data_IF_284923107652
#
_entry.id   IF_284923107652
#
_cell.length_a   1.000
_cell.length_b   1.000
_cell.length_c   1.000
_cell.angle_alpha   90.00
_cell.angle_beta   90.00
_cell.angle_gamma   90.00
#
_symmetry.space_group_name_H-M   'P 1'
#
loop_
_entity.id
_entity.type
_entity.pdbx_description
1 polymer ?
#
# COMPACT_ATOMS: atom_id res chain seq x y z
N UNK A 1 -30.84 16.75 13.79
CA UNK A 1 -29.49 17.88 13.96
C UNK A 1 -28.70 17.49 14.19
N UNK A 2 -27.58 16.75 13.32
CA UNK A 2 -26.23 16.01 13.80
C UNK A 2 -25.43 16.91 12.58
N UNK A 3 -24.46 17.44 13.46
CA UNK A 3 -23.30 18.42 12.72
C UNK A 3 -22.71 17.08 11.70
N UNK A 4 -22.53 17.78 10.64
CA UNK A 4 -21.11 17.13 9.94
C UNK A 4 -20.13 17.48 10.78
N UNK A 5 -19.10 16.17 11.13
CA UNK A 5 -18.03 16.12 11.58
C UNK A 5 -17.25 15.76 10.44
N UNK A 6 -16.79 16.86 9.26
CA UNK A 6 -15.50 16.65 8.59
C UNK A 6 -14.65 16.51 9.17
N UNK A 7 -13.93 16.01 9.76
CA UNK A 7 -12.49 15.37 10.18
C UNK A 7 -12.12 14.23 9.80
N UNK A 8 -12.31 14.01 8.32
CA UNK A 8 -10.87 13.91 7.60
C UNK A 8 -9.47 13.50 8.77
N UNK A 9 -9.24 13.11 9.45
CA UNK A 9 -8.06 13.51 9.56
C UNK A 9 -7.68 12.72 8.46
N UNK A 10 -6.92 13.73 7.36
CA UNK A 10 -5.98 13.46 6.45
C UNK A 10 -4.97 13.50 7.39
N UNK A 11 -3.93 12.50 7.42
CA UNK A 11 -2.65 12.30 7.50
C UNK A 11 -1.96 12.05 6.04
N UNK A 12 -1.70 13.73 5.53
CA UNK A 12 -1.93 14.21 4.70
C UNK A 12 -0.33 14.12 5.43
N UNK A 13 0.97 13.19 5.45
CA UNK A 13 2.10 13.57 6.05
C UNK A 13 2.40 15.01 4.59
N UNK A 14 2.30 15.95 5.44
CA UNK A 14 3.08 16.83 4.40
C UNK A 14 4.20 16.71 4.56
N UNK A 15 4.93 15.65 3.12
CA UNK A 15 6.09 15.21 2.82
C UNK A 15 7.10 16.57 1.72
N UNK A 16 7.71 16.90 3.19
CA UNK A 16 8.61 17.58 2.32
C UNK A 16 9.78 16.33 2.04
N UNK A 17 10.09 16.13 0.58
CA UNK A 17 10.75 15.23 -0.19
C UNK A 17 10.11 14.09 -0.52
N UNK A 18 10.69 13.44 -1.46
CA UNK A 18 9.64 11.98 -1.91
C UNK A 18 9.36 10.83 -1.28
N UNK A 19 10.40 10.82 -0.45
CA UNK A 19 10.02 9.61 0.99
C UNK A 19 9.31 9.86 1.91
N UNK A 20 8.48 9.58 2.72
CA UNK A 20 8.37 10.52 3.91
C UNK A 20 9.42 9.88 5.46
N UNK A 21 9.38 10.76 6.00
CA UNK A 21 10.22 10.95 7.26
C UNK A 21 9.45 10.17 8.20
N UNK A 22 10.34 9.21 8.59
CA UNK A 22 9.59 7.79 9.67
C UNK A 22 9.02 8.45 10.90
N UNK A 23 7.40 8.22 11.14
CA UNK A 23 6.64 8.49 11.98
C UNK A 23 7.54 8.52 13.62
N UNK A 24 8.41 7.65 13.71
CA UNK A 24 9.52 7.16 15.01
C UNK A 24 10.10 8.33 15.04
N UNK A 25 10.85 9.01 14.27
CA UNK A 25 11.63 10.49 14.21
C UNK A 25 10.98 11.66 15.07
N UNK A 26 10.83 11.53 15.87
CA UNK A 26 9.31 12.55 16.58
C UNK A 26 10.08 14.06 16.59
N UNK A 27 11.10 13.48 17.06
CA UNK A 27 12.08 15.11 17.39
C UNK A 27 12.24 15.73 16.36
N UNK A 28 12.29 15.13 14.91
CA UNK A 28 12.62 16.05 13.56
C UNK A 28 11.64 15.81 12.68
N UNK A 29 10.37 15.19 13.13
CA UNK A 29 9.34 15.25 12.20
C UNK A 29 9.02 17.15 11.99
N UNK A 30 8.90 17.04 10.32
CA UNK A 30 8.34 18.69 10.05
C UNK A 30 9.90 19.47 9.91
N UNK A 31 10.59 18.93 10.42
CA UNK A 31 12.02 20.14 10.40
C UNK A 31 12.90 19.49 9.41
N UNK A 32 12.77 18.10 8.88
CA UNK A 32 13.63 17.15 8.14
C UNK A 32 13.22 17.01 6.63
N UNK A 33 13.92 16.67 5.85
CA UNK A 33 13.30 15.60 4.57
C UNK A 33 13.90 14.14 4.40
N UNK A 34 13.67 13.65 3.96
CA UNK A 34 14.45 12.31 3.29
C UNK A 34 14.95 12.90 2.32
N UNK A 35 16.72 12.57 2.16
CA UNK A 35 17.51 13.10 1.73
C UNK A 35 17.59 12.39 -0.21
N UNK A 36 17.56 13.09 -1.06
CA UNK A 36 17.42 12.80 -2.10
C UNK A 36 18.68 12.80 -3.08
N UNK A 37 19.53 12.11 -3.99
CA UNK A 37 20.42 12.49 -5.67
C UNK A 37 20.49 11.66 -6.62
N UNK A 38 20.04 13.05 -8.00
CA UNK A 38 19.73 12.23 -9.41
C UNK A 38 18.94 11.31 -8.76
N UNK A 39 17.75 11.71 -8.08
CA UNK A 39 16.91 10.64 -7.97
C UNK A 39 16.67 9.55 -6.94
N UNK A 40 17.72 8.80 -6.93
CA UNK A 40 17.77 8.23 -5.41
C UNK A 40 17.61 8.47 -4.34
N UNK A 41 16.71 7.87 -3.83
CA UNK A 41 15.68 8.38 -2.83
C UNK A 41 16.69 7.25 -1.63
N UNK A 42 17.22 8.17 -0.49
CA UNK A 42 18.17 7.17 0.87
C UNK A 42 17.51 6.89 1.61
N UNK A 43 16.30 6.26 1.44
CA UNK A 43 15.67 4.90 2.36
C UNK A 43 15.68 4.01 1.86
N UNK A 44 15.84 2.93 2.83
CA UNK A 44 15.49 1.33 2.50
C UNK A 44 15.18 0.82 3.94
N UNK A 45 13.62 0.37 3.34
CA UNK A 45 13.72 -0.87 4.26
C UNK A 45 13.85 -2.31 4.18
N UNK A 46 14.20 -2.80 5.17
CA UNK A 46 15.16 -4.20 4.60
C UNK A 46 14.25 -5.61 5.70
N UNK A 47 14.03 -6.45 5.17
CA UNK A 47 13.00 -7.81 5.80
C UNK A 47 14.28 -9.22 6.08
N UNK A 48 14.04 -9.65 7.30
CA UNK A 48 14.72 -10.85 7.67
C UNK A 48 13.66 -12.06 8.12
N UNK A 49 13.26 -12.98 7.72
CA UNK A 49 12.67 -14.07 8.02
C UNK A 49 13.29 -15.03 8.27
N UNK A 50 13.49 -16.00 9.61
CA UNK A 50 13.86 -17.34 9.81
C UNK A 50 12.80 -17.95 10.72
N UNK A 51 12.29 -18.80 10.32
CA UNK A 51 11.19 -19.99 11.22
C UNK A 51 11.93 -20.44 12.38
N UNK A 52 13.05 -21.45 12.20
CA UNK A 52 13.72 -22.00 12.80
C UNK A 52 14.20 -21.25 13.92
N UNK A 53 14.81 -20.03 13.69
CA UNK A 53 15.09 -19.30 15.26
C UNK A 53 14.02 -18.14 15.39
N UNK A 54 12.79 -17.92 15.02
CA UNK A 54 11.92 -17.35 15.38
C UNK A 54 11.83 -16.32 15.20
N UNK A 55 12.54 -15.56 14.30
CA UNK A 55 12.97 -14.10 13.81
C UNK A 55 12.05 -14.07 12.43
N UNK A 56 12.01 -12.84 12.77
CA UNK A 56 11.11 -12.28 11.86
C UNK A 56 11.15 -10.44 12.13
N UNK A 57 12.51 -10.05 11.75
CA UNK A 57 12.63 -9.07 11.75
C UNK A 57 12.79 -7.79 10.94
N UNK A 58 12.88 -6.58 10.68
CA UNK A 58 12.92 -5.24 10.08
C UNK A 58 14.18 -4.57 10.33
N UNK A 59 14.60 -3.71 9.41
CA UNK A 59 16.02 -2.60 9.82
C UNK A 59 15.42 -1.53 8.83
N UNK A 60 15.27 -0.43 9.06
CA UNK A 60 15.01 1.17 8.31
C UNK A 60 16.32 1.70 8.77
N UNK A 61 16.62 1.98 7.36
CA UNK A 61 17.65 3.22 7.20
C UNK A 61 17.24 4.46 6.29
N UNK A 62 16.97 5.68 7.04
CA UNK A 62 16.73 6.95 6.18
C UNK A 62 18.39 8.13 6.29
N UNK A 63 19.02 8.15 5.70
CA UNK A 63 19.51 9.91 5.30
C UNK A 63 18.54 11.25 5.10
N UNK A 64 18.33 11.38 6.59
CA UNK A 64 17.58 13.09 6.46
C UNK A 64 18.58 14.75 6.66
N UNK A 65 18.39 15.30 5.66
CA UNK A 65 18.34 16.72 5.81
C UNK A 65 17.91 17.79 6.01
N UNK A 66 18.18 18.82 6.69
CA UNK A 66 17.63 19.51 7.50
C UNK A 66 16.72 20.84 6.29
N UNK A 67 15.67 21.25 6.61
CA UNK A 67 14.84 22.22 5.76
C UNK A 67 15.66 23.33 5.66
N UNK A 68 16.05 24.35 6.87
CA UNK A 68 16.78 25.23 6.94
C UNK A 68 18.11 25.50 6.76
N UNK A 69 18.72 24.40 7.00
CA UNK A 69 20.20 24.25 6.96
C UNK A 69 21.09 23.11 6.33
N UNK A 70 22.02 22.87 5.90
CA UNK A 70 22.70 21.94 4.92
C UNK A 70 23.27 21.41 6.77
N UNK A 71 22.60 20.68 7.07
CA UNK A 71 23.02 19.57 8.40
C UNK A 71 22.09 18.25 8.43
N UNK A 72 22.63 16.94 8.18
CA UNK A 72 22.64 15.54 7.70
C UNK A 72 22.44 14.87 8.84
N UNK A 73 21.57 13.62 9.11
CA UNK A 73 21.41 12.93 9.75
C UNK A 73 20.77 11.74 9.23
N UNK A 74 21.63 10.28 9.95
CA UNK A 74 21.20 9.05 9.63
C UNK A 74 20.40 8.57 10.66
N UNK A 75 19.38 8.36 10.31
CA UNK A 75 18.11 7.77 11.24
C UNK A 75 17.87 6.25 11.00
N UNK A 76 17.91 4.85 11.91
CA UNK A 76 17.78 3.82 11.62
C UNK A 76 17.17 3.35 13.12
N UNK A 77 15.99 2.60 12.57
CA UNK A 77 14.98 1.62 13.24
C UNK A 77 14.93 0.17 12.85
N UNK A 78 14.78 -0.46 14.05
CA UNK A 78 15.03 -1.90 14.09
C UNK A 78 14.27 -2.24 14.98
N UNK A 79 14.23 -3.87 14.67
CA UNK A 79 13.43 -4.40 15.23
C UNK A 79 12.28 -5.96 15.39
N UNK A 80 11.25 -6.11 15.57
CA UNK A 80 10.33 -7.60 15.17
C UNK A 80 9.14 -6.77 14.33
N UNK A 81 8.84 -7.14 13.32
CA UNK A 81 7.68 -6.71 12.04
C UNK A 81 6.40 -6.85 12.76
N UNK A 82 5.70 -5.70 13.16
CA UNK A 82 4.88 -5.39 13.96
C UNK A 82 4.82 -4.60 15.10
N UNK A 83 6.01 -4.52 15.49
CA UNK A 83 6.54 -3.76 16.67
C UNK A 83 7.24 -2.31 16.28
N UNK A 84 6.92 -1.12 17.27
CA UNK A 84 8.14 0.00 17.49
C UNK A 84 9.29 -0.13 16.97
N UNK A 85 10.01 -1.41 17.93
CA UNK A 85 11.33 -1.45 17.45
C UNK A 85 12.35 -0.34 18.53
N UNK A 86 13.43 -0.55 17.97
CA UNK A 86 14.72 0.61 19.13
C UNK A 86 15.26 1.57 17.79
N UNK A 87 15.75 2.41 18.11
CA UNK A 87 15.87 3.57 17.16
C UNK A 87 17.60 4.49 17.55
N UNK A 88 18.14 4.70 16.92
CA UNK A 88 19.45 5.34 16.61
C UNK A 88 19.21 6.44 15.04
N UNK A 89 20.14 7.70 16.13
CA UNK A 89 19.90 8.77 15.41
C UNK A 89 21.53 9.40 14.94
N UNK A 90 21.81 9.66 14.15
CA UNK A 90 22.95 10.11 14.28
C UNK A 90 23.34 11.19 13.13
N UNK A 91 24.19 12.27 14.02
CA UNK A 91 24.03 13.97 13.42
C UNK A 91 25.19 13.80 12.86
N UNK A 92 25.41 13.92 11.89
CA UNK A 92 27.23 14.80 11.09
C UNK A 92 26.86 16.14 10.93
N UNK A 93 25.88 16.92 11.38
CA UNK A 93 26.28 18.44 10.52
C UNK A 93 26.07 18.15 8.99
N UNK A 94 27.02 19.62 8.87
CA UNK A 94 27.10 19.61 7.13
C UNK A 94 27.90 18.70 6.70
N UNK A 95 28.73 17.63 6.82
CA UNK A 95 29.31 16.63 6.19
C UNK A 95 28.15 15.44 5.90
N UNK A 96 27.65 16.08 4.73
CA UNK A 96 26.80 14.62 4.09
C UNK A 96 27.96 13.53 3.43
N UNK A 97 29.16 13.43 3.15
CA UNK A 97 29.92 12.52 2.45
C UNK A 97 30.29 11.69 3.51
N UNK A 98 30.20 11.99 5.00
CA UNK A 98 30.04 11.20 6.13
C UNK A 98 28.48 10.40 6.19
N UNK A 99 27.86 10.77 6.35
CA UNK A 99 26.63 10.58 6.26
C UNK A 99 25.85 9.61 5.10
N UNK A 100 26.48 9.91 3.69
CA UNK A 100 26.12 9.03 3.07
C UNK A 100 26.84 7.94 3.30
N UNK A 101 27.70 7.77 3.28
CA UNK A 101 29.32 7.24 3.85
C UNK A 101 28.68 5.56 5.27
N UNK A 102 28.16 6.53 6.19
CA UNK A 102 27.39 5.72 7.22
C UNK A 102 26.15 5.41 6.84
N UNK A 103 25.73 5.54 6.13
CA UNK A 103 23.83 5.07 5.68
C UNK A 103 24.06 3.72 4.58
N UNK A 104 25.63 3.82 3.39
CA UNK A 104 25.99 3.04 2.45
C UNK A 104 26.58 1.82 3.46
N UNK A 105 27.43 2.22 4.36
CA UNK A 105 28.06 0.96 5.08
C UNK A 105 27.13 -0.04 6.09
N UNK A 106 26.29 0.95 6.78
CA UNK A 106 24.62 -0.06 7.35
C UNK A 106 23.90 -0.79 6.69
N UNK A 107 23.38 -0.39 4.85
CA UNK A 107 22.94 -1.22 4.42
C UNK A 107 23.86 -2.38 4.07
N UNK A 108 25.43 -2.15 3.53
CA UNK A 108 26.09 -3.30 2.71
C UNK A 108 26.46 -4.07 4.73
N UNK A 109 26.42 -3.82 5.42
CA UNK A 109 26.53 -4.65 6.74
C UNK A 109 25.54 -5.50 6.78
N UNK A 110 24.34 -5.15 6.51
CA UNK A 110 22.79 -5.74 6.85
C UNK A 110 22.43 -6.71 6.03
N UNK A 111 22.59 -6.40 4.51
CA UNK A 111 22.91 -7.00 3.23
C UNK A 111 23.84 -7.83 2.24
N UNK A 112 25.06 -7.31 2.49
CA UNK A 112 26.26 -7.77 1.58
C UNK A 112 25.91 -7.05 0.43
N UNK A 113 25.45 -6.10 0.09
CA UNK A 113 24.94 -5.35 -1.07
C UNK A 113 25.52 -3.89 -0.91
N UNK A 114 25.72 -3.22 -2.28
CA UNK A 114 25.92 -2.24 -2.53
C UNK A 114 24.75 -1.46 -2.59
N UNK A 115 24.12 -0.16 -1.79
CA UNK A 115 23.33 0.72 -2.15
C UNK A 115 22.87 1.18 -3.34
N UNK A 116 24.26 1.97 -4.14
CA UNK A 116 24.12 2.14 -5.36
C UNK A 116 23.58 1.21 -6.38
N UNK A 117 24.05 -0.17 -6.64
CA UNK A 117 23.44 -1.21 -6.77
C UNK A 117 22.71 -1.98 -6.63
N UNK A 118 21.37 -1.39 -5.61
CA UNK A 118 20.42 -2.08 -5.39
C UNK A 118 19.36 -2.62 -6.30
N UNK A 119 19.65 -2.27 -7.39
CA UNK A 119 18.72 -2.81 -8.44
C UNK A 119 19.19 -4.06 -8.47
N UNK A 120 20.43 -4.53 -9.09
CA UNK A 120 20.85 -5.98 -9.11
C UNK A 120 21.18 -6.68 -7.64
N UNK A 121 20.00 -6.01 -6.79
CA UNK A 121 20.35 -6.92 -5.17
C UNK A 121 20.29 -8.94 -5.51
N UNK A 122 21.35 -8.83 -4.36
CA UNK A 122 21.04 -10.58 -4.50
C UNK A 122 20.78 -10.77 -2.96
N UNK A 123 20.10 -11.69 -2.60
CA UNK A 123 19.63 -12.36 -1.39
C UNK A 123 20.93 -13.38 -0.78
N UNK A 124 21.44 -12.83 0.42
CA UNK A 124 22.09 -13.70 1.26
C UNK A 124 21.66 -14.70 2.36
N UNK A 125 22.00 -15.54 2.31
CA UNK A 125 21.56 -16.37 3.31
C UNK A 125 21.89 -15.82 4.49
N UNK A 126 20.99 -15.31 5.98
CA UNK A 126 21.58 -15.26 6.87
C UNK A 126 21.74 -13.56 6.92
N UNK A 127 21.38 -13.02 5.99
CA UNK A 127 21.21 -10.93 5.96
C UNK A 127 20.03 -10.64 5.96
N UNK A 128 19.83 -9.49 5.65
CA UNK A 128 18.52 -8.95 5.45
C UNK A 128 18.09 -8.98 3.84
N UNK A 129 16.83 -8.78 3.44
CA UNK A 129 16.33 -9.03 2.24
C UNK A 129 16.09 -7.22 2.40
N UNK A 130 15.86 -6.81 0.56
CA UNK A 130 15.35 -5.69 0.41
C UNK A 130 13.90 -5.58 0.24
N UNK A 131 13.55 -4.63 0.95
CA UNK A 131 11.57 -4.06 0.30
C UNK A 131 11.79 -3.20 -0.81
N UNK A 132 11.24 -3.29 -1.85
CA UNK A 132 11.59 -2.35 -2.68
C UNK A 132 10.19 -1.33 -2.55
N UNK A 133 10.39 -0.38 -2.04
CA UNK A 133 9.19 0.34 -1.16
C UNK A 133 9.12 1.42 -2.89
N UNK A 134 8.19 1.89 -3.10
CA UNK A 134 7.59 2.73 -4.31
C UNK A 134 7.15 3.99 -3.57
N UNK A 135 7.76 5.15 -3.92
CA UNK A 135 7.84 6.20 -3.05
C UNK A 135 7.03 7.78 -4.41
N UNK A 136 7.15 6.76 -5.61
CA UNK A 136 6.29 7.68 -6.56
C UNK A 136 4.64 7.33 -6.62
N UNK A 137 4.01 8.81 -5.87
CA UNK A 137 2.64 8.82 -5.96
C UNK A 137 2.55 9.88 -7.95
N UNK A 138 3.32 9.03 -8.57
CA UNK A 138 3.51 9.00 -10.32
C UNK A 138 3.45 10.60 -10.53
N UNK A 139 4.98 11.15 -10.80
CA UNK A 139 5.39 12.40 -12.10
C UNK A 139 5.08 13.11 -11.05
N UNK A 140 5.60 13.66 -10.19
CA UNK A 140 6.19 15.40 -9.85
C UNK A 140 7.15 15.61 -11.46
N UNK A 141 6.65 15.95 -12.33
CA UNK A 141 7.18 16.13 -13.65
C UNK A 141 7.45 17.64 -12.80
N UNK A 142 8.44 17.93 -12.43
CA UNK A 142 9.54 19.38 -12.18
C UNK A 142 10.90 18.93 -11.52
N UNK A 143 11.89 18.50 -11.54
CA UNK A 143 13.02 18.47 -10.82
C UNK A 143 13.32 19.96 -11.74
N UNK A 144 13.53 21.08 -11.06
CA UNK A 144 14.33 22.05 -11.45
C UNK A 144 13.32 23.53 -10.89
N UNK A 145 12.60 23.25 -10.03
CA UNK A 145 11.63 24.68 -9.49
C UNK A 145 12.57 25.33 -8.31
N UNK A 146 12.89 26.33 -8.71
CA UNK A 146 13.63 27.27 -8.09
C UNK A 146 13.09 27.66 -6.26
N UNK A 147 13.18 27.82 -5.09
CA UNK A 147 12.44 28.24 -4.10
C UNK A 147 11.26 29.12 -3.84
N UNK A 148 11.30 30.17 -4.81
CA UNK A 148 10.16 31.44 -5.17
C UNK A 148 9.06 30.12 -5.71
N UNK A 149 9.27 29.45 -6.31
CA UNK A 149 7.70 28.34 -7.42
C UNK A 149 7.43 27.39 -6.08
N UNK A 150 8.47 26.67 -5.46
CA UNK A 150 7.84 25.86 -4.17
C UNK A 150 6.96 26.93 -3.17
N UNK A 151 6.89 27.80 -2.59
CA UNK A 151 6.92 28.88 -2.10
C UNK A 151 5.09 29.30 -2.92
N UNK A 152 4.95 29.99 -4.03
CA UNK A 152 3.92 29.69 -4.76
C UNK A 152 3.15 28.53 -4.30
N UNK A 153 3.74 27.38 -4.37
CA UNK A 153 2.75 26.15 -4.75
C UNK A 153 2.16 25.48 -3.00
N UNK A 154 2.92 25.77 -2.38
CA UNK A 154 3.00 26.09 -0.79
C UNK A 154 2.04 26.63 -0.79
N UNK A 155 1.96 28.47 -1.30
CA UNK A 155 0.88 29.30 -1.04
C UNK A 155 -0.56 28.44 -1.83
N UNK A 156 -0.43 28.15 -2.53
CA UNK A 156 -1.60 27.93 -3.53
C UNK A 156 -2.60 26.64 -2.68
N UNK A 157 -1.54 25.85 -2.36
CA UNK A 157 -2.05 24.88 -1.53
C UNK A 157 -2.99 24.97 -0.59
N UNK A 158 -1.96 25.52 0.45
CA UNK A 158 -3.26 26.34 1.48
C UNK A 158 -4.29 27.22 0.97
N UNK A 159 -4.23 27.99 0.19
CA UNK A 159 -5.41 28.59 -0.77
C UNK A 159 -6.19 27.51 -0.92
N UNK A 160 -5.90 26.66 -1.51
CA UNK A 160 -6.70 25.38 -2.07
C UNK A 160 -7.77 25.17 -0.93
N UNK A 161 -6.84 24.61 0.38
CA UNK A 161 -7.48 24.36 1.58
C UNK A 161 -8.45 25.09 1.98
N UNK A 162 -8.43 26.32 1.73
CA UNK A 162 -9.24 27.29 2.48
C UNK A 162 -10.50 27.45 1.16
N UNK A 163 -10.64 26.70 -0.10
CA UNK A 163 -11.41 26.97 -0.69
C UNK A 163 -12.56 26.25 -0.38
N UNK A 164 -14.40 26.85 -0.03
CA UNK A 164 -15.16 25.43 0.04
C UNK A 164 -15.45 24.42 -0.79
N UNK A 165 -15.47 23.67 -0.13
CA UNK A 165 -14.94 21.85 -1.45
C UNK A 165 -16.35 22.30 -2.28
N UNK A 166 -16.19 22.59 -3.77
CA UNK A 166 -17.85 22.24 -4.34
C UNK A 166 -18.67 21.55 -4.37
N UNK A 167 -20.21 21.42 -4.36
CA UNK A 167 -20.75 20.66 -4.45
C UNK A 167 -20.37 19.60 -5.20
N UNK A 168 -20.75 17.98 -4.83
CA UNK A 168 -20.89 17.01 -5.60
C UNK A 168 -21.62 16.83 -6.47
N UNK A 169 -22.11 16.56 -8.14
CA UNK A 169 -22.86 16.27 -8.97
C UNK A 169 -23.31 15.31 -8.88
N UNK A 170 -22.96 14.26 -7.98
CA UNK A 170 -23.25 12.77 -8.05
C UNK A 170 -24.88 12.75 -7.52
N UNK A 171 -25.00 11.14 -7.56
CA UNK A 171 -26.67 10.75 -6.53
C UNK A 171 -25.39 10.21 -5.20
N UNK A 172 -26.10 10.56 -4.11
CA UNK A 172 -26.07 10.36 -2.74
C UNK A 172 -25.65 9.01 -2.43
N UNK A 173 -26.10 7.81 -3.18
CA UNK A 173 -26.25 6.57 -3.46
C UNK A 173 -24.63 6.35 -4.11
N UNK A 174 -24.28 6.88 -5.06
CA UNK A 174 -22.95 7.13 -6.05
C UNK A 174 -21.37 7.08 -4.57
N UNK A 175 -22.54 8.89 -4.23
CA UNK A 175 -21.11 8.97 -3.32
C UNK A 175 -20.92 8.28 -2.21
N UNK A 176 -21.93 7.66 -1.22
CA UNK A 176 -21.67 6.43 -0.20
C UNK A 176 -20.87 5.40 -0.49
N UNK A 177 -21.29 4.76 -1.92
CA UNK A 177 -20.26 3.69 -2.71
C UNK A 177 -19.06 4.21 -3.18
N UNK A 178 -18.39 5.05 -3.51
CA UNK A 178 -17.14 5.89 -4.08
C UNK A 178 -15.99 6.01 -2.48
N UNK A 179 -17.28 6.41 -1.52
CA UNK A 179 -16.59 6.77 -0.54
C UNK A 179 -16.26 5.36 0.63
N UNK A 180 -17.22 4.23 0.51
CA UNK A 180 -16.76 2.80 0.67
C UNK A 180 -15.70 2.72 0.14
N UNK A 181 -15.83 2.41 -1.25
CA UNK A 181 -14.58 1.46 -2.23
C UNK A 181 -13.43 1.78 -2.03
N UNK A 182 -13.10 3.53 -1.88
CA UNK A 182 -12.04 4.66 -2.01
C UNK A 182 -11.25 4.82 -0.15
N UNK A 183 -11.86 4.18 0.12
CA UNK A 183 -11.58 3.97 1.82
C UNK A 183 -10.27 3.46 1.89
N UNK A 184 -9.69 4.13 2.29
CA UNK A 184 -7.90 3.69 2.56
C UNK A 184 -7.96 3.15 4.01
N UNK A 185 -8.83 3.71 4.83
CA UNK A 185 -8.54 2.94 6.32
C UNK A 185 -9.29 1.57 6.46
N UNK A 186 -10.36 1.24 5.65
CA UNK A 186 -10.99 -0.27 5.79
C UNK A 186 -9.85 -1.05 4.94
N UNK A 187 -9.43 -0.45 3.67
CA UNK A 187 -8.40 -0.86 3.23
C UNK A 187 -7.29 -1.44 3.42
N UNK A 188 -6.36 -0.64 5.04
CA UNK A 188 -5.30 -0.62 5.78
C UNK A 188 -5.94 -2.33 6.87
N UNK A 189 -7.26 -2.01 7.50
CA UNK A 189 -8.43 -2.63 8.14
C UNK A 189 -7.71 -4.09 8.03
N UNK A 190 -8.57 -4.48 6.56
CA UNK A 190 -8.97 -5.78 5.98
C UNK A 190 -6.88 -6.27 5.66
N UNK A 191 -6.22 -5.47 5.42
CA UNK A 191 -4.67 -6.40 5.16
C UNK A 191 -4.83 -6.47 6.40
N UNK A 192 -4.88 -5.76 8.00
CA UNK A 192 -4.24 -6.57 9.16
C UNK A 192 -5.17 -7.49 9.56
N UNK A 193 -6.47 -7.82 9.15
CA UNK A 193 -6.78 -8.95 9.02
C UNK A 193 -6.13 -10.14 8.89
N UNK A 194 -5.84 -9.83 7.30
CA UNK A 194 -4.78 -11.21 6.72
C UNK A 194 -3.39 -10.98 7.60
N UNK A 195 -3.13 -10.26 8.19
CA UNK A 195 -1.76 -10.54 8.98
C UNK A 195 -0.65 -9.88 8.08
N UNK A 196 -0.72 -8.83 7.41
CA UNK A 196 0.29 -7.40 6.47
C UNK A 196 0.72 -6.92 7.57
N UNK A 197 2.07 -6.40 7.62
CA UNK A 197 2.50 -5.42 8.77
C UNK A 197 2.05 -3.74 7.40
N UNK A 198 0.77 -3.56 7.81
CA UNK A 198 0.52 -2.45 7.27
C UNK A 198 0.87 -0.76 7.75
N UNK A 199 1.29 -0.91 8.81
CA UNK A 199 1.91 0.17 9.69
C UNK A 199 3.09 0.36 8.91
N UNK A 200 4.43 -0.32 8.98
CA UNK A 200 5.47 0.14 8.30
C UNK A 200 5.33 -0.05 7.05
N UNK A 201 4.62 -0.61 6.34
CA UNK A 201 4.61 -0.74 4.69
C UNK A 201 2.64 -0.16 4.34
N UNK A 202 2.95 1.46 4.39
CA UNK A 202 1.40 1.97 4.27
C UNK A 202 0.96 1.46 2.81
N UNK A 203 -0.41 1.39 2.66
CA UNK A 203 -0.58 1.00 1.20
C UNK A 203 -0.25 1.56 0.44
N UNK A 204 0.11 1.19 -0.97
CA UNK A 204 0.72 1.57 -1.81
C UNK A 204 1.90 2.02 -1.90
N UNK A 205 2.81 1.53 -1.11
CA UNK A 205 4.65 1.47 -1.13
C UNK A 205 5.23 0.40 -1.03
N UNK A 206 4.35 -1.24 -1.29
CA UNK A 206 5.08 -2.34 -2.02
C UNK A 206 4.91 -2.56 -3.13
N UNK A 207 5.89 -2.37 -3.98
CA UNK A 207 5.97 -2.09 -5.44
C UNK A 207 5.29 -3.37 -6.58
N UNK A 208 4.87 -3.64 -7.34
CA UNK A 208 4.76 -4.57 -8.26
C UNK A 208 5.49 -5.46 -8.19
N UNK A 209 6.83 -4.76 -8.42
CA UNK A 209 7.98 -5.76 -8.50
C UNK A 209 7.83 -6.69 -7.12
N UNK A 210 7.83 -6.24 -6.42
CA UNK A 210 7.74 -7.17 -4.69
C UNK A 210 6.46 -7.96 -4.31
N UNK A 211 5.56 -7.60 -5.32
CA UNK A 211 4.15 -8.46 -5.58
C UNK A 211 4.39 -9.84 -6.05
N UNK A 212 4.83 -9.31 -7.19
CA UNK A 212 5.86 -10.36 -7.88
C UNK A 212 6.90 -11.66 -7.80
N UNK A 213 7.09 -10.84 -6.51
CA UNK A 213 8.54 -11.69 -6.20
C UNK A 213 7.52 -12.36 -5.28
N UNK A 214 6.39 -12.21 -4.46
CA UNK A 214 5.62 -12.67 -3.50
C UNK A 214 5.13 -13.88 -3.64
N UNK A 215 4.44 -13.54 -5.28
CA UNK A 215 3.71 -14.62 -6.22
C UNK A 215 4.87 -15.94 -6.43
N UNK A 216 6.33 -15.48 -6.69
CA UNK A 216 6.80 -16.22 -7.35
C UNK A 216 7.54 -16.90 -6.60
N UNK A 217 7.33 -16.65 -4.69
CA UNK A 217 7.70 -17.56 -3.50
C UNK A 217 6.78 -18.23 -3.20
N UNK A 218 5.26 -17.88 -3.35
CA UNK A 218 4.84 -19.04 -3.25
C UNK A 218 4.31 -20.08 -3.90
N UNK A 219 4.37 -20.02 -5.57
CA UNK A 219 4.84 -20.91 -6.58
C UNK A 219 5.86 -22.00 -6.14
N UNK A 220 6.88 -21.78 -5.20
CA UNK A 220 7.75 -22.01 -5.10
C UNK A 220 7.48 -23.33 -3.78
N UNK A 221 6.81 -22.38 -2.82
CA UNK A 221 6.09 -23.34 -1.94
C UNK A 221 5.01 -24.50 -1.91
N UNK A 222 4.01 -24.00 -3.61
CA UNK A 222 3.17 -25.03 -3.96
C UNK A 222 3.92 -25.83 -4.31
N UNK A 223 4.99 -25.92 -4.92
CA UNK A 223 5.67 -27.31 -6.22
C UNK A 223 6.54 -27.93 -4.63
N UNK A 224 6.61 -27.70 -3.38
CA UNK A 224 6.99 -28.47 -2.31
C UNK A 224 5.70 -29.15 -1.83
N UNK A 225 4.64 -28.90 -1.94
CA UNK A 225 3.38 -29.06 -1.42
C UNK A 225 2.99 -30.59 -2.32
N UNK A 226 3.30 -29.78 -3.65
CA UNK A 226 2.28 -31.17 -4.47
C UNK A 226 3.31 -32.45 -4.34
N UNK A 227 4.57 -32.32 -4.38
CA UNK A 227 5.50 -33.11 -3.96
C UNK A 227 6.05 -33.57 -2.47
N UNK A 228 4.81 -33.58 -1.86
CA UNK A 228 5.30 -33.82 -0.39
C UNK A 228 6.17 -34.10 0.54
N UNK A 229 7.52 -32.60 0.12
CA UNK A 229 8.38 -32.52 0.17
C UNK A 229 8.36 -31.34 1.19
N UNK A 230 8.66 -31.73 2.44
CA UNK A 230 8.55 -30.82 3.29
C UNK A 230 10.47 -30.92 4.35
N UNK A 231 11.18 -30.62 3.48
CA UNK A 231 12.79 -30.28 3.56
C UNK A 231 12.90 -29.29 4.16
N UNK A 232 14.30 -28.87 4.36
CA UNK A 232 15.11 -27.95 4.80
C UNK A 232 14.68 -26.79 3.97
N UNK A 233 15.10 -27.05 2.18
CA UNK A 233 14.64 -25.94 1.09
C UNK A 233 12.85 -25.46 1.12
N UNK A 234 12.30 -26.50 1.35
CA UNK A 234 10.98 -25.79 1.79
C UNK A 234 10.88 -25.35 2.89
N UNK A 235 10.96 -24.99 3.81
CA UNK A 235 11.31 -24.44 5.61
C UNK A 235 12.18 -22.87 4.70
N UNK A 236 13.05 -22.67 4.00
CA UNK A 236 14.03 -21.76 3.17
C UNK A 236 12.75 -21.03 2.51
N UNK A 237 11.75 -21.63 1.39
CA UNK A 237 11.02 -21.32 1.06
C UNK A 237 9.72 -20.55 1.66
N UNK A 238 9.53 -20.85 2.61
CA UNK A 238 8.82 -20.02 3.36
C UNK A 238 9.50 -18.78 3.77
N UNK A 239 10.67 -19.18 4.86
CA UNK A 239 11.64 -17.88 5.10
C UNK A 239 11.40 -16.80 3.80
N UNK A 240 11.92 -17.28 2.53
CA UNK A 240 11.55 -16.46 1.73
C UNK A 240 10.51 -15.63 1.22
N UNK A 241 9.38 -16.11 1.18
CA UNK A 241 8.12 -15.83 1.24
C UNK A 241 7.88 -14.66 2.37
N UNK A 242 7.86 -14.88 4.16
CA UNK A 242 7.85 -13.91 4.54
C UNK A 242 8.88 -12.99 4.52
N UNK A 243 9.97 -13.10 3.88
CA UNK A 243 10.70 -12.22 3.90
C UNK A 243 10.36 -10.94 3.28
N UNK A 244 9.61 -11.73 1.65
CA UNK A 244 9.31 -10.79 0.98
C UNK A 244 7.99 -9.75 0.96
N UNK A 245 7.08 -10.39 1.91
CA UNK A 245 6.25 -10.45 2.13
C UNK A 245 5.76 -9.76 3.70
N UNK A 246 6.22 -8.68 4.55
CA UNK A 246 5.91 -8.80 5.82
C UNK A 246 5.11 -9.13 6.25
N UNK A 247 4.90 -10.04 7.08
CA UNK A 247 3.72 -10.28 8.19
C UNK A 247 3.97 -10.14 9.66
N UNK A 248 2.88 -9.64 10.13
CA UNK A 248 2.65 -9.63 11.77
C UNK A 248 2.50 -10.89 12.65
N UNK A 249 3.30 -11.17 12.75
CA UNK A 249 2.92 -12.97 13.66
C UNK A 249 2.97 -12.71 15.53
N UNK A 250 2.99 -11.72 15.67
CA UNK A 250 3.33 -11.38 17.11
C UNK A 250 4.55 -11.46 18.17
N UNK A 251 4.63 -12.49 19.08
CA UNK A 251 5.51 -13.11 19.36
C UNK A 251 5.38 -14.46 19.29
N UNK A 252 5.13 -14.59 18.44
CA UNK A 252 5.17 -16.48 17.53
C UNK A 252 5.37 -16.68 17.13
N UNK A 253 6.41 -17.81 16.57
CA UNK A 253 6.60 -18.22 15.47
C UNK A 253 6.16 -18.06 14.34
N UNK A 254 6.72 -17.45 13.18
CA UNK A 254 6.19 -17.59 11.62
C UNK A 254 5.32 -19.14 11.45
N UNK A 255 3.74 -19.13 10.87
CA UNK A 255 3.65 -20.79 10.30
C UNK A 255 4.13 -21.03 9.23
N UNK A 256 4.30 -22.61 9.33
CA UNK A 256 4.64 -23.36 7.76
C UNK A 256 3.15 -23.36 6.81
N UNK A 257 3.11 -22.59 5.66
CA UNK A 257 2.31 -22.60 4.36
C UNK A 257 2.35 -24.31 3.75
N UNK A 258 1.96 -24.71 4.50
CA UNK A 258 1.59 -26.44 3.95
C UNK A 258 0.45 -27.29 3.17
N UNK A 259 -0.56 -26.56 2.93
CA UNK A 259 -1.81 -26.80 2.30
C UNK A 259 -2.20 -26.12 1.20
N UNK A 260 -2.65 -26.38 0.41
CA UNK A 260 -3.56 -25.55 -0.56
C UNK A 260 -4.36 -24.20 -0.21
N UNK A 261 -5.20 -24.73 0.96
CA UNK A 261 -5.81 -23.87 1.82
C UNK A 261 -5.37 -22.55 2.06
N UNK A 262 -4.01 -22.65 2.79
CA UNK A 262 -2.64 -21.78 2.98
C UNK A 262 -2.23 -20.87 2.34
N UNK A 263 -1.98 -21.46 1.15
CA UNK A 263 -1.62 -20.65 -0.30
C UNK A 263 -2.44 -19.91 -0.81
N UNK A 264 -3.71 -20.58 -1.21
CA UNK A 264 -4.66 -20.02 -1.32
C UNK A 264 -5.10 -18.50 -0.58
N UNK A 265 -5.12 -18.46 0.76
CA UNK A 265 -5.10 -17.22 1.33
C UNK A 265 -4.02 -15.87 1.19
N UNK A 266 -2.83 -16.92 1.13
CA UNK A 266 -1.79 -15.96 0.99
C UNK A 266 -1.92 -15.12 -0.75
N UNK A 267 -2.10 -16.04 -1.49
CA UNK A 267 -2.78 -15.69 -2.99
C UNK A 267 -3.49 -14.47 -2.46
N UNK A 268 -4.66 -14.83 -2.13
CA UNK A 268 -5.78 -13.52 -1.78
C UNK A 268 -4.77 -12.19 -1.13
N UNK A 269 -4.33 -12.15 -0.01
CA UNK A 269 -3.67 -11.20 0.04
C UNK A 269 -2.50 -10.77 -0.93
N UNK A 270 -2.44 -11.11 -1.46
CA UNK A 270 -1.00 -10.73 -2.95
C UNK A 270 -2.06 -9.85 -3.68
N UNK A 271 -3.30 -10.81 -4.09
CA UNK A 271 -4.44 -10.16 -4.75
C UNK A 271 -4.87 -8.58 -4.46
N UNK A 272 -5.42 -8.68 -3.25
CA UNK A 272 -5.87 -7.67 -2.21
C UNK A 272 -4.60 -6.57 -2.25
N UNK A 273 -3.67 -6.94 -1.71
CA UNK A 273 -2.22 -5.88 -2.06
C UNK A 273 -2.24 -4.71 -3.37
N UNK A 274 -1.92 -6.15 -4.71
CA UNK A 274 -2.19 -5.48 -5.97
C UNK A 274 -3.27 -4.88 -6.69
N UNK A 275 -4.24 -4.91 -5.99
CA UNK A 275 -5.33 -3.99 -6.00
C UNK A 275 -5.78 -3.02 -5.38
N UNK A 276 -5.13 -2.92 -4.27
CA UNK A 276 -5.00 -1.60 -3.42
C UNK A 276 -3.29 -0.88 -4.05
N UNK A 277 -2.54 -1.25 -4.49
CA UNK A 277 -1.38 -0.58 -5.26
C UNK A 277 -2.29 0.59 -6.59
N UNK A 278 -3.02 -0.41 -7.20
CA UNK A 278 -3.45 0.52 -7.91
C UNK A 278 -4.65 1.57 -7.99
N UNK A 279 -5.67 1.27 -7.11
CA UNK A 279 -5.93 1.94 -6.29
C UNK A 279 -5.81 3.00 -5.88
N UNK A 280 -4.60 3.14 -5.21
CA UNK A 280 -3.55 4.46 -4.75
C UNK A 280 -3.21 4.91 -5.64
N UNK A 281 -2.51 4.14 -6.63
CA UNK A 281 -2.04 4.91 -7.75
C UNK A 281 -3.05 5.77 -8.51
N UNK A 282 -4.11 5.41 -8.66
CA UNK A 282 -4.96 5.97 -9.07
C UNK A 282 -6.08 6.94 -8.55
N UNK A 283 -6.11 7.16 -7.24
CA UNK A 283 -6.04 8.06 -6.07
C UNK A 283 -5.38 9.12 -6.36
N UNK A 284 -4.11 9.37 -6.48
CA UNK A 284 -3.05 9.96 -5.80
C UNK A 284 -3.03 11.00 -7.02
N UNK A 285 -2.98 10.84 -8.45
CA UNK A 285 -2.80 11.83 -9.54
C UNK A 285 -4.03 12.92 -9.44
N UNK A 286 -3.41 14.12 -8.94
CA UNK A 286 -4.34 15.15 -9.12
C UNK A 286 -4.58 15.87 -10.21
N UNK A 287 -5.44 15.78 -11.23
CA UNK A 287 -5.55 16.34 -12.63
C UNK A 287 -6.65 17.53 -12.52
N UNK A 288 -7.46 17.50 -11.34
CA UNK A 288 -8.91 18.58 -11.85
C UNK A 288 -9.18 19.24 -10.31
N UNK A 289 -8.58 20.94 -9.63
CA UNK A 289 -8.75 21.14 -8.33
C UNK A 289 -10.07 21.98 -8.63
N UNK A 290 -10.70 21.86 -9.91
CA UNK A 290 -12.09 22.73 -9.65
C UNK A 290 -13.37 21.72 -9.41
N UNK A 291 -13.09 20.12 -9.16
CA UNK A 291 -14.19 19.23 -8.89
C UNK A 291 -14.10 18.96 -7.71
N UNK A 292 -15.51 18.28 -6.88
CA UNK A 292 -15.72 17.83 -5.74
C UNK A 292 -14.54 16.51 -5.33
N UNK A 293 -13.86 16.51 -4.39
CA UNK A 293 -12.97 15.42 -4.16
C UNK A 293 -13.55 14.06 -4.44
N UNK A 294 -14.54 13.63 -4.53
CA UNK A 294 -15.61 12.17 -4.65
C UNK A 294 -15.68 12.26 -6.03
N UNK A 295 -16.05 13.22 -7.15
CA UNK A 295 -16.44 13.56 -8.28
C UNK A 295 -14.93 12.88 -8.90
N UNK A 296 -13.46 13.28 -8.52
CA UNK A 296 -12.45 13.21 -9.26
C UNK A 296 -12.46 11.39 -8.50
N UNK A 297 -13.06 11.39 -7.54
CA UNK A 297 -12.09 9.19 -7.39
C UNK A 297 -13.16 8.65 -8.44
N UNK A 298 -14.21 9.43 -8.69
CA UNK A 298 -15.79 8.27 -9.53
C UNK A 298 -15.08 8.88 -10.62
N UNK A 299 -14.67 9.55 -11.50
CA UNK A 299 -14.41 10.03 -12.78
C UNK A 299 -13.11 8.90 -13.37
N UNK A 300 -11.95 8.89 -12.15
CA UNK A 300 -10.95 7.56 -12.09
C UNK A 300 -11.26 6.13 -12.21
N UNK A 301 -12.56 5.49 -11.74
CA UNK A 301 -13.12 4.56 -11.83
C UNK A 301 -12.85 4.41 -12.88
N UNK A 302 -13.52 4.88 -14.10
CA UNK A 302 -14.09 4.72 -15.50
C UNK A 302 -14.97 3.89 -16.02
N UNK A 303 -16.24 4.16 -14.87
CA UNK A 303 -17.16 3.11 -15.09
C UNK A 303 -18.56 4.16 -14.45
N UNK A 304 -19.63 4.26 -15.29
CA UNK A 304 -20.67 4.96 -15.07
C UNK A 304 -21.49 3.90 -14.15
N UNK A 305 -21.76 4.23 -12.97
CA UNK A 305 -22.81 3.88 -11.38
C UNK A 305 -24.00 4.57 -11.48
N UNK A 306 -25.33 4.11 -12.09
CA UNK A 306 -26.71 4.43 -12.22
C UNK A 306 -27.28 4.12 -10.92
N UNK A 307 -27.76 4.75 -10.14
CA UNK A 307 -28.85 3.67 -9.27
C UNK A 307 -30.13 3.22 -9.85
N UNK A 308 -30.48 2.05 -9.56
CA UNK A 308 -31.71 2.46 -9.87
C UNK A 308 -32.54 1.98 -8.41
N UNK A 309 -34.04 2.31 -8.97
CA UNK A 309 -35.28 2.85 -7.70
C UNK A 309 -35.83 1.33 -7.29
N UNK A 310 -35.86 1.37 -6.09
CA UNK A 310 -36.66 0.09 -5.39
C UNK A 310 -38.17 -0.30 -5.51
N UNK A 311 -38.52 1.22 -7.05
CA UNK A 311 -39.67 0.72 -7.11
C UNK A 311 -39.90 -0.06 -8.88
N UNK A 312 -38.16 -0.11 -9.05
CA UNK A 312 -37.97 -0.73 -10.89
C UNK A 312 -38.28 -2.02 -10.78
N UNK A 313 -38.91 -3.29 -11.63
CA UNK A 313 -38.91 -4.25 -11.93
C UNK A 313 -37.55 -4.90 -11.99
N UNK A 314 -36.75 -4.25 -11.91
CA UNK A 314 -35.47 -4.47 -12.07
C UNK A 314 -34.83 -5.13 -11.25
N UNK A 315 -35.26 -3.91 -9.79
CA UNK A 315 -34.61 -3.85 -8.65
C UNK A 315 -34.98 -4.99 -7.75
N UNK A 316 -36.65 -5.52 -8.70
CA UNK A 316 -37.61 -6.89 -7.40
C UNK A 316 -36.85 -7.91 -8.23
N UNK A 317 -36.78 -7.84 -9.74
CA UNK A 317 -35.95 -8.88 -10.23
C UNK A 317 -34.69 -9.24 -9.40
N UNK A 318 -33.50 -8.64 -9.26
CA UNK A 318 -32.46 -8.45 -8.69
C UNK A 318 -32.55 -9.21 -7.04
N UNK A 319 -33.63 -8.96 -6.22
CA UNK A 319 -34.28 -9.16 -5.08
C UNK A 319 -34.69 -10.28 -5.11
N UNK A 320 -35.57 -10.67 -5.96
CA UNK A 320 -35.67 -12.40 -6.02
C UNK A 320 -34.73 -12.92 -6.40
N UNK A 321 -33.95 -12.79 -7.30
CA UNK A 321 -32.54 -13.65 -7.75
C UNK A 321 -32.05 -13.88 -6.42
N UNK A 322 -31.83 -12.85 -5.55
CA UNK A 322 -30.83 -12.70 -4.30
C UNK A 322 -31.25 -14.17 -3.05
N UNK A 323 -32.67 -13.48 -2.77
CA UNK A 323 -33.39 -14.38 -2.05
C UNK A 323 -33.42 -15.90 -2.31
N UNK A 324 -33.83 -16.00 -3.66
CA UNK A 324 -34.01 -17.58 -4.22
C UNK A 324 -33.11 -17.94 -4.53
N UNK A 325 -31.89 -18.03 -4.62
CA UNK A 325 -30.44 -18.61 -4.11
C UNK A 325 -29.71 -18.40 -3.07
N UNK A 326 -30.46 -17.95 -2.20
CA UNK A 326 -29.48 -18.28 -0.76
C UNK A 326 -29.67 -19.58 -0.48
N UNK A 327 -28.32 -20.16 -0.52
CA UNK A 327 -28.04 -21.76 -0.65
C UNK A 327 -28.48 -22.15 0.90
N UNK A 328 -29.16 -23.21 1.38
CA UNK A 328 -29.42 -23.76 2.48
C UNK A 328 -28.52 -23.88 3.55
N UNK A 329 -27.33 -24.31 2.86
CA UNK A 329 -26.41 -25.02 3.99
C UNK A 329 -25.61 -23.02 4.58
N UNK A 330 -26.06 -22.29 4.12
CA UNK A 330 -25.28 -20.85 4.33
C UNK A 330 -26.38 -20.26 5.60
N UNK A 331 -26.81 -20.81 6.61
CA UNK A 331 -27.87 -20.18 7.89
C UNK A 331 -27.32 -19.44 8.62
N UNK A 332 -25.93 -18.64 8.89
CA UNK A 332 -25.15 -18.07 9.59
C UNK A 332 -25.57 -16.57 9.14
N UNK A 333 -26.35 -16.30 7.86
CA UNK A 333 -26.67 -14.56 8.11
C UNK A 333 -27.62 -14.79 7.03
N UNK A 334 -28.40 -13.75 6.82
CA UNK A 334 -29.09 -13.43 5.75
C UNK A 334 -28.66 -12.20 5.16
N UNK A 335 -28.98 -12.12 3.89
CA UNK A 335 -28.93 -10.57 3.01
C UNK A 335 -29.98 -10.23 2.98
N UNK A 336 -29.71 -8.76 2.48
CA UNK A 336 -30.81 -7.98 1.81
C UNK A 336 -30.30 -6.99 1.77
N UNK A 337 -30.64 -6.41 0.52
CA UNK A 337 -30.57 -5.00 -0.93
C UNK A 337 -30.46 -3.86 0.32
N UNK A 338 -29.23 -3.25 0.33
CA UNK A 338 -29.18 -1.70 0.41
C UNK A 338 -29.50 -0.48 -0.73
N UNK A 339 -29.05 -1.19 -1.62
CA UNK A 339 -28.80 -0.22 -3.03
C UNK A 339 -28.71 -1.21 -4.34
N UNK A 340 -28.74 -0.77 -5.76
CA UNK A 340 -28.88 -1.78 -6.78
C UNK A 340 -28.13 -0.35 -7.40
N UNK A 341 -27.17 -0.44 -8.34
CA UNK A 341 -26.23 0.35 -9.70
C UNK A 341 -26.31 -0.48 -11.14
N UNK A 342 -27.01 0.00 -12.10
CA UNK A 342 -26.41 -0.11 -13.16
C UNK A 342 -24.77 0.00 -12.97
N UNK A 343 -24.28 -0.96 -14.11
CA UNK A 343 -22.94 -0.45 -13.81
C UNK A 343 -22.36 -0.79 -16.05
N UNK A 344 -21.51 0.54 -16.07
CA UNK A 344 -21.71 0.26 -17.60
C UNK A 344 -19.76 0.49 -17.52
N UNK A 345 -19.40 -0.07 -17.77
CA UNK A 345 -17.34 0.01 -17.46
C UNK A 345 -16.84 0.03 -18.61
N UNK A 346 -16.08 1.30 -19.08
CA UNK A 346 -15.48 1.58 -20.27
C UNK A 346 -14.74 0.88 -21.27
N UNK A 347 -15.59 0.69 -22.11
CA UNK A 347 -15.21 -0.16 -23.28
C UNK A 347 -15.39 -2.14 -23.13
N UNK A 348 -16.12 -2.20 -21.84
CA UNK A 348 -16.51 -3.60 -21.60
C UNK A 348 -17.48 -4.25 -23.08
N UNK A 349 -18.28 -3.02 -23.28
CA UNK A 349 -19.28 -3.07 -24.00
C UNK A 349 -18.76 -3.90 -25.80
N UNK A 350 -17.71 -3.46 -25.99
CA UNK A 350 -17.16 -3.45 -27.27
C UNK A 350 -16.11 -4.66 -26.65
N UNK A 351 -15.68 -4.95 -25.70
CA UNK A 351 -14.60 -6.50 -25.95
C UNK A 351 -15.47 -7.44 -25.38
N UNK A 352 -17.10 -7.59 -25.18
CA UNK A 352 -17.66 -8.78 -24.90
C UNK A 352 -17.95 -9.24 -25.78
N UNK A 353 -17.27 -10.66 -25.64
CA UNK A 353 -17.52 -11.87 -26.69
C UNK A 353 -18.58 -12.72 -26.70
N UNK A 354 -19.54 -12.45 -27.47
CA UNK A 354 -20.96 -13.26 -27.26
C UNK A 354 -20.52 -14.79 -28.15
N UNK A 355 -20.56 -15.60 -26.98
CA UNK A 355 -20.31 -16.87 -27.79
C UNK A 355 -21.59 -17.42 -27.26
N UNK A 356 -22.53 -17.71 -26.94
CA UNK A 356 -23.96 -17.92 -26.71
C UNK A 356 -24.11 -18.45 -25.23
N UNK A 357 -25.42 -18.76 -24.83
CA UNK A 357 -25.86 -19.22 -23.64
C UNK A 357 -25.40 -18.07 -22.59
N UNK A 358 -25.72 -16.63 -22.54
CA UNK A 358 -26.06 -15.60 -22.22
C UNK A 358 -26.87 -15.81 -20.75
N UNK A 359 -25.45 -15.43 -19.34
CA UNK A 359 -26.39 -15.96 -18.04
C UNK A 359 -25.86 -14.36 -17.11
N UNK A 360 -27.23 -14.34 -16.45
CA UNK A 360 -26.69 -13.21 -15.29
C UNK A 360 -26.22 -13.91 -14.31
N UNK A 361 -24.97 -13.78 -13.31
CA UNK A 361 -24.23 -14.96 -12.44
C UNK A 361 -23.73 -14.00 -11.43
N UNK A 362 -23.96 -14.28 -10.31
CA UNK A 362 -23.08 -13.72 -8.81
C UNK A 362 -21.63 -13.53 -8.99
#
# INVERSE_FOLDING_TARGET
>A
MFYCSFCAVRTVTTIAGQAPVDAECKNLLGKVHVYTENKDIFDCMLNQTNIGNNNNKFYLIQLLEDNKSKSYHVWLRWGRVGYTGQVSLENFGANLANAKRCFCQKFSEKTKNDFYHRDTFTKYSGKYDYVKLDYNPTTSKTSDESEENKKKREAALEELKSRPIPESKLDKRVQDLVELVCNIRLMEEALLEMKFDAKKNPLGKLSSVQIKAGYAALKEIESFINTNNFNAAFVEANNTYYTRIPHEFGRHTPPLIKTSKQIKHEMELLEALDDIEVVFNSLTTNENNNLNPIDQQYEKLKCELNPINKTDEIYKLIDDYLQSTHAATHQLYKMQIEDVFEVDREGEKDSFNNIGNKMLLW
#
